data_IF_776620061544
#
_entry.id   IF_776620061544
#
_cell.length_a   1.000
_cell.length_b   1.000
_cell.length_c   1.000
_cell.angle_alpha   90.00
_cell.angle_beta   90.00
_cell.angle_gamma   90.00
#
_symmetry.space_group_name_H-M   'P 1'
#
loop_
_entity.id
_entity.type
_entity.pdbx_description
1 polymer ?
2 non-polymer ?
3 non-polymer ?
4 non-polymer ?
5 non-polymer ?
6 non-polymer ?
7 water ?
#
# COMPACT_ATOMS: atom_id res chain seq x y z
N UNK A 3 18.86 -7.40 6.18
CA UNK A 3 17.67 -7.99 6.85
C UNK A 3 17.78 -9.51 7.01
N UNK A 4 17.31 -10.03 8.13
CA UNK A 4 17.16 -11.48 8.34
C UNK A 4 16.27 -12.11 7.23
N UNK A 5 16.48 -13.42 6.92
CA UNK A 5 15.71 -14.09 5.84
C UNK A 5 14.17 -13.91 5.84
N UNK A 6 13.55 -14.02 7.01
CA UNK A 6 12.09 -13.86 7.17
C UNK A 6 11.61 -12.44 6.82
N UNK A 7 12.41 -11.45 7.21
CA UNK A 7 12.12 -10.06 6.87
C UNK A 7 12.31 -9.83 5.37
N UNK A 8 13.37 -10.40 4.81
CA UNK A 8 13.66 -10.32 3.37
C UNK A 8 12.53 -10.92 2.54
N UNK A 9 12.05 -12.09 2.95
CA UNK A 9 10.92 -12.74 2.29
C UNK A 9 9.65 -11.86 2.35
N UNK A 10 9.35 -11.31 3.53
CA UNK A 10 8.17 -10.48 3.66
C UNK A 10 8.26 -9.27 2.71
N UNK A 11 9.42 -8.63 2.68
CA UNK A 11 9.65 -7.50 1.77
C UNK A 11 9.42 -7.89 0.31
N UNK A 12 10.02 -9.00 -0.12
CA UNK A 12 9.87 -9.43 -1.52
C UNK A 12 8.42 -9.78 -1.84
N UNK A 13 7.73 -10.46 -0.92
CA UNK A 13 6.31 -10.77 -1.13
C UNK A 13 5.42 -9.52 -1.13
N UNK A 14 5.74 -8.51 -0.34
CA UNK A 14 4.96 -7.25 -0.36
C UNK A 14 5.05 -6.51 -1.71
N UNK A 15 6.17 -6.65 -2.41
CA UNK A 15 6.33 -6.04 -3.77
C UNK A 15 5.35 -6.56 -4.84
N UNK A 16 4.75 -7.72 -4.57
CA UNK A 16 3.64 -8.26 -5.38
C UNK A 16 2.43 -7.31 -5.44
N UNK A 17 2.25 -6.48 -4.42
CA UNK A 17 1.12 -5.56 -4.38
C UNK A 17 1.27 -4.43 -5.41
N UNK A 18 0.16 -4.02 -6.05
CA UNK A 18 0.17 -2.91 -7.00
C UNK A 18 0.59 -1.59 -6.40
N UNK A 19 1.49 -0.90 -7.07
CA UNK A 19 1.98 0.40 -6.61
C UNK A 19 2.95 0.35 -5.44
N UNK A 20 3.51 -0.81 -5.12
CA UNK A 20 4.41 -0.96 -3.97
C UNK A 20 5.75 -1.35 -4.55
N UNK A 21 6.68 -0.41 -4.53
CA UNK A 21 8.08 -0.65 -4.96
C UNK A 21 8.91 -1.25 -3.85
N UNK A 22 10.21 -1.40 -4.08
CA UNK A 22 11.08 -1.97 -3.06
C UNK A 22 11.17 -1.11 -1.80
N UNK A 23 11.36 0.19 -1.97
CA UNK A 23 11.47 1.12 -0.82
C UNK A 23 10.21 1.08 0.04
N UNK A 24 9.06 1.17 -0.59
CA UNK A 24 7.79 1.13 0.11
C UNK A 24 7.55 -0.23 0.82
N UNK A 25 7.96 -1.33 0.18
CA UNK A 25 7.85 -2.66 0.77
C UNK A 25 8.71 -2.80 2.02
N UNK A 26 9.94 -2.27 1.95
CA UNK A 26 10.84 -2.23 3.11
C UNK A 26 10.22 -1.54 4.30
N UNK A 27 9.65 -0.37 4.07
CA UNK A 27 8.99 0.40 5.12
C UNK A 27 7.75 -0.31 5.64
N UNK A 28 6.97 -0.92 4.76
CA UNK A 28 5.76 -1.66 5.19
C UNK A 28 6.10 -2.84 6.10
N UNK A 29 7.06 -3.66 5.66
CA UNK A 29 7.50 -4.83 6.40
C UNK A 29 7.91 -4.43 7.82
N UNK A 30 8.81 -3.45 7.91
CA UNK A 30 9.38 -3.08 9.19
C UNK A 30 8.37 -2.40 10.11
N UNK A 31 7.49 -1.58 9.54
CA UNK A 31 6.42 -0.94 10.32
C UNK A 31 5.44 -1.95 10.86
N UNK A 32 5.05 -2.89 10.00
CA UNK A 32 4.13 -3.97 10.42
C UNK A 32 4.68 -4.75 11.57
N UNK A 33 5.96 -5.13 11.50
CA UNK A 33 6.61 -5.86 12.58
C UNK A 33 6.79 -5.03 13.83
N UNK A 34 7.10 -3.74 13.69
CA UNK A 34 7.35 -2.91 14.90
C UNK A 34 6.09 -2.61 15.67
N UNK A 35 4.96 -2.46 15.00
CA UNK A 35 3.78 -1.94 15.67
C UNK A 35 2.47 -2.71 15.52
N UNK A 36 2.40 -3.68 14.61
CA UNK A 36 1.14 -4.38 14.37
C UNK A 36 1.32 -5.83 13.93
N UNK A 37 1.97 -6.64 14.76
CA UNK A 37 2.22 -8.04 14.43
C UNK A 37 0.94 -8.83 14.30
N UNK A 38 0.03 -8.60 15.23
CA UNK A 38 -1.26 -9.25 15.20
C UNK A 38 -2.09 -8.82 13.98
N UNK A 39 -2.03 -7.54 13.59
CA UNK A 39 -2.62 -7.09 12.31
C UNK A 39 -2.04 -7.77 11.08
N UNK A 40 -0.73 -8.03 11.10
CA UNK A 40 -0.10 -8.82 10.04
C UNK A 40 -0.67 -10.23 9.92
N UNK A 41 -0.91 -10.86 11.07
CA UNK A 41 -1.50 -12.19 11.11
C UNK A 41 -2.94 -12.19 10.60
N UNK A 42 -3.71 -11.20 11.01
CA UNK A 42 -5.07 -11.03 10.51
C UNK A 42 -5.11 -10.85 8.99
N UNK A 43 -4.18 -10.06 8.44
CA UNK A 43 -4.07 -9.90 7.00
C UNK A 43 -3.74 -11.22 6.34
N UNK A 44 -2.80 -11.97 6.92
CA UNK A 44 -2.44 -13.29 6.36
C UNK A 44 -3.67 -14.20 6.28
N UNK A 45 -4.46 -14.21 7.37
CA UNK A 45 -5.68 -15.02 7.44
C UNK A 45 -6.72 -14.56 6.43
N UNK A 46 -6.94 -13.25 6.35
CA UNK A 46 -7.83 -12.69 5.35
C UNK A 46 -7.37 -12.99 3.93
N UNK A 47 -6.07 -12.94 3.69
CA UNK A 47 -5.55 -13.25 2.36
C UNK A 47 -5.80 -14.71 1.97
N UNK A 48 -5.50 -15.61 2.88
CA UNK A 48 -5.66 -17.03 2.63
C UNK A 48 -7.14 -17.36 2.40
N UNK A 49 -8.01 -16.84 3.27
CA UNK A 49 -9.45 -17.11 3.13
C UNK A 49 -9.97 -16.64 1.76
N UNK A 50 -9.60 -15.42 1.38
CA UNK A 50 -10.08 -14.84 0.10
C UNK A 50 -9.49 -15.54 -1.14
N UNK A 51 -8.19 -15.77 -1.13
CA UNK A 51 -7.54 -16.43 -2.27
C UNK A 51 -8.11 -17.83 -2.50
N UNK A 52 -8.48 -18.53 -1.44
CA UNK A 52 -9.00 -19.90 -1.56
C UNK A 52 -10.51 -19.96 -1.73
N UNK A 53 -11.24 -19.01 -1.16
CA UNK A 53 -12.68 -19.09 -1.11
C UNK A 53 -13.43 -18.22 -2.10
N UNK A 54 -12.80 -17.24 -2.74
CA UNK A 54 -13.53 -16.31 -3.61
C UNK A 54 -13.53 -16.87 -5.03
N UNK A 55 -14.74 -17.10 -5.54
CA UNK A 55 -14.94 -17.57 -6.92
C UNK A 55 -15.60 -16.48 -7.74
N UNK A 56 -16.55 -16.88 -8.57
CA UNK A 56 -17.28 -15.97 -9.43
C UNK A 56 -18.76 -16.12 -9.22
N UNK A 57 -19.46 -14.98 -9.21
CA UNK A 57 -20.91 -15.00 -9.26
C UNK A 57 -21.38 -15.72 -10.51
N UNK A 58 -22.35 -16.60 -10.35
CA UNK A 58 -22.83 -17.42 -11.48
C UNK A 58 -23.65 -16.62 -12.51
N UNK A 59 -24.17 -15.45 -12.12
CA UNK A 59 -24.91 -14.59 -13.04
C UNK A 59 -24.06 -13.51 -13.72
N UNK A 60 -23.46 -12.62 -12.96
CA UNK A 60 -22.74 -11.48 -13.53
C UNK A 60 -21.25 -11.75 -13.72
N UNK A 61 -20.74 -12.82 -13.11
CA UNK A 61 -19.35 -13.22 -13.22
C UNK A 61 -18.38 -12.31 -12.44
N UNK A 62 -18.88 -11.45 -11.57
CA UNK A 62 -17.98 -10.71 -10.71
C UNK A 62 -17.32 -11.64 -9.67
N UNK A 63 -16.34 -11.12 -8.94
CA UNK A 63 -15.67 -11.89 -7.89
C UNK A 63 -16.58 -11.97 -6.69
N UNK A 64 -16.79 -13.19 -6.19
CA UNK A 64 -17.70 -13.44 -5.04
C UNK A 64 -17.45 -14.81 -4.44
N UNK A 65 -17.44 -14.92 -3.11
CA UNK A 65 -17.43 -16.24 -2.44
C UNK A 65 -18.79 -16.89 -2.48
N UNK A 66 -19.80 -16.05 -2.46
CA UNK A 66 -21.21 -16.46 -2.60
C UNK A 66 -21.49 -16.70 -4.07
N UNK A 67 -22.28 -17.72 -4.35
CA UNK A 67 -22.60 -18.08 -5.72
C UNK A 67 -23.41 -17.01 -6.44
N UNK A 68 -24.20 -16.23 -5.69
CA UNK A 68 -24.77 -14.97 -6.17
C UNK A 68 -24.12 -13.84 -5.39
N UNK A 69 -23.61 -12.83 -6.10
CA UNK A 69 -22.99 -11.69 -5.46
C UNK A 69 -24.07 -10.83 -4.79
N UNK A 70 -23.68 -9.85 -3.96
CA UNK A 70 -24.70 -8.97 -3.29
C UNK A 70 -25.74 -8.35 -4.23
N UNK A 71 -25.28 -7.90 -5.40
CA UNK A 71 -26.15 -7.28 -6.38
C UNK A 71 -27.08 -8.30 -7.03
N UNK A 72 -26.55 -9.43 -7.49
CA UNK A 72 -27.41 -10.44 -8.13
C UNK A 72 -28.33 -11.13 -7.10
N UNK A 73 -27.90 -11.23 -5.84
CA UNK A 73 -28.68 -11.87 -4.77
C UNK A 73 -29.89 -11.03 -4.32
N UNK A 74 -29.86 -9.71 -4.48
CA UNK A 74 -31.02 -8.87 -4.17
C UNK A 74 -32.13 -8.98 -5.23
N UNK A 75 -33.30 -9.53 -4.87
CA UNK A 75 -34.41 -9.56 -5.85
C UNK A 75 -35.09 -8.22 -6.10
N UNK A 76 -34.87 -7.26 -5.24
CA UNK A 76 -35.66 -5.99 -5.33
C UNK A 76 -35.08 -5.02 -6.38
N UNK A 77 -34.04 -5.40 -7.07
CA UNK A 77 -33.48 -4.62 -8.16
C UNK A 77 -34.29 -4.63 -9.45
N UNK A 78 -33.89 -3.75 -10.36
CA UNK A 78 -34.54 -3.58 -11.65
C UNK A 78 -34.01 -4.62 -12.67
N UNK A 79 -34.84 -5.63 -12.94
CA UNK A 79 -34.44 -6.71 -13.85
C UNK A 79 -34.50 -6.33 -15.35
N UNK A 80 -34.94 -5.12 -15.68
CA UNK A 80 -34.99 -4.66 -17.07
C UNK A 80 -33.67 -4.02 -17.57
N UNK A 81 -32.75 -3.71 -16.65
CA UNK A 81 -31.49 -3.04 -16.97
C UNK A 81 -30.28 -3.92 -16.69
N UNK A 82 -29.38 -3.98 -17.68
CA UNK A 82 -28.11 -4.69 -17.56
C UNK A 82 -26.99 -3.69 -17.86
N UNK A 83 -26.03 -3.57 -16.94
CA UNK A 83 -24.91 -2.68 -17.09
C UNK A 83 -23.65 -3.51 -17.22
N UNK A 84 -22.96 -3.38 -18.36
CA UNK A 84 -21.79 -4.17 -18.70
C UNK A 84 -20.53 -3.37 -18.36
N UNK A 85 -19.66 -3.94 -17.53
CA UNK A 85 -18.41 -3.30 -17.11
C UNK A 85 -17.23 -4.23 -17.26
N UNK A 86 -16.03 -3.69 -17.09
CA UNK A 86 -14.78 -4.42 -17.31
C UNK A 86 -14.23 -5.13 -16.09
N UNK A 87 -14.74 -4.85 -14.91
CA UNK A 87 -14.22 -5.50 -13.71
C UNK A 87 -14.98 -5.14 -12.44
N UNK A 88 -14.73 -5.87 -11.35
CA UNK A 88 -15.48 -5.69 -10.09
C UNK A 88 -15.38 -4.27 -9.51
N UNK A 89 -14.25 -3.59 -9.68
CA UNK A 89 -14.14 -2.21 -9.17
C UNK A 89 -15.05 -1.27 -9.92
N UNK A 90 -15.40 -1.60 -11.17
CA UNK A 90 -16.36 -0.81 -11.94
C UNK A 90 -17.78 -1.06 -11.46
N UNK A 91 -18.08 -2.28 -11.03
CA UNK A 91 -19.36 -2.56 -10.36
C UNK A 91 -19.50 -1.66 -9.14
N UNK A 92 -18.44 -1.61 -8.32
CA UNK A 92 -18.41 -0.75 -7.13
C UNK A 92 -18.59 0.73 -7.51
N UNK A 93 -17.86 1.20 -8.53
CA UNK A 93 -17.99 2.60 -8.95
C UNK A 93 -19.44 2.94 -9.37
N UNK A 94 -20.06 2.06 -10.16
CA UNK A 94 -21.43 2.34 -10.63
C UNK A 94 -22.46 2.24 -9.48
N UNK A 95 -22.25 1.29 -8.56
CA UNK A 95 -23.11 1.20 -7.39
C UNK A 95 -23.17 2.49 -6.59
N UNK A 96 -22.06 3.24 -6.51
CA UNK A 96 -22.05 4.50 -5.74
C UNK A 96 -22.95 5.56 -6.36
N UNK A 97 -23.33 5.40 -7.63
CA UNK A 97 -24.21 6.36 -8.30
C UNK A 97 -25.68 6.15 -7.96
N UNK A 98 -26.02 5.07 -7.26
CA UNK A 98 -27.41 4.73 -6.99
C UNK A 98 -28.12 3.92 -8.08
N UNK A 99 -27.38 3.47 -9.11
CA UNK A 99 -27.89 2.49 -10.09
C UNK A 99 -28.53 1.27 -9.38
N UNK A 100 -29.72 0.85 -9.82
CA UNK A 100 -30.40 -0.30 -9.19
C UNK A 100 -30.70 -1.49 -10.13
N UNK A 101 -30.05 -1.53 -11.29
CA UNK A 101 -30.24 -2.63 -12.22
C UNK A 101 -29.25 -3.77 -11.99
N UNK A 102 -29.07 -4.59 -13.02
CA UNK A 102 -28.17 -5.71 -12.95
C UNK A 102 -26.90 -5.41 -13.69
N UNK A 103 -25.88 -6.22 -13.42
CA UNK A 103 -24.58 -6.10 -14.02
C UNK A 103 -24.16 -7.34 -14.79
N UNK A 104 -23.25 -7.12 -15.71
CA UNK A 104 -22.40 -8.17 -16.21
C UNK A 104 -21.00 -7.68 -16.21
N UNK A 105 -20.08 -8.52 -15.71
CA UNK A 105 -18.70 -8.16 -15.53
C UNK A 105 -17.85 -8.98 -16.48
N UNK A 106 -17.33 -8.28 -17.49
CA UNK A 106 -16.39 -8.85 -18.40
C UNK A 106 -15.06 -9.00 -17.65
N UNK A 107 -14.20 -9.86 -18.17
CA UNK A 107 -12.82 -9.90 -17.74
C UNK A 107 -11.98 -8.95 -18.60
N UNK A 108 -12.01 -7.67 -18.26
CA UNK A 108 -11.28 -6.67 -19.02
C UNK A 108 -11.92 -6.35 -20.36
N UNK A 109 -11.07 -6.07 -21.32
CA UNK A 109 -11.45 -5.61 -22.63
C UNK A 109 -10.71 -6.43 -23.68
N UNK A 110 -11.23 -6.39 -24.91
CA UNK A 110 -10.59 -7.08 -26.00
C UNK A 110 -9.16 -6.57 -26.17
N UNK A 111 -8.25 -7.49 -26.42
CA UNK A 111 -6.87 -7.18 -26.73
C UNK A 111 -6.28 -8.35 -27.51
N UNK A 112 -6.54 -8.37 -28.83
CA UNK A 112 -6.22 -9.55 -29.65
C UNK A 112 -4.74 -9.89 -29.69
N UNK A 113 -3.88 -8.89 -29.59
CA UNK A 113 -2.43 -9.11 -29.56
C UNK A 113 -1.93 -9.67 -28.22
N UNK A 114 -2.77 -9.70 -27.18
CA UNK A 114 -2.48 -10.42 -25.94
C UNK A 114 -3.30 -11.71 -25.86
N UNK A 115 -3.87 -12.15 -26.98
CA UNK A 115 -4.78 -13.30 -26.98
C UNK A 115 -6.02 -13.16 -26.12
N UNK A 116 -6.57 -11.93 -25.97
CA UNK A 116 -7.82 -11.75 -25.23
C UNK A 116 -8.86 -11.34 -26.24
N UNK A 117 -9.52 -12.34 -26.81
CA UNK A 117 -10.67 -12.17 -27.69
C UNK A 117 -11.97 -12.38 -26.95
N UNK A 118 -13.08 -12.50 -27.70
CA UNK A 118 -14.42 -12.58 -27.13
C UNK A 118 -14.59 -13.66 -26.04
N UNK A 119 -14.05 -14.88 -26.26
CA UNK A 119 -14.20 -15.97 -25.27
C UNK A 119 -13.42 -15.68 -24.00
N UNK A 120 -12.20 -15.14 -24.13
CA UNK A 120 -11.39 -14.82 -22.96
C UNK A 120 -12.02 -13.75 -22.03
N UNK A 121 -12.72 -12.76 -22.60
CA UNK A 121 -13.28 -11.67 -21.76
C UNK A 121 -14.68 -11.93 -21.24
N UNK A 122 -15.32 -12.97 -21.73
CA UNK A 122 -16.61 -13.42 -21.22
C UNK A 122 -17.81 -13.13 -22.08
N UNK A 123 -17.63 -12.84 -23.37
CA UNK A 123 -18.76 -12.59 -24.26
C UNK A 123 -19.77 -13.71 -24.29
N UNK A 124 -19.34 -14.98 -24.41
CA UNK A 124 -20.35 -16.07 -24.34
C UNK A 124 -21.22 -16.07 -23.06
N UNK A 125 -20.60 -15.79 -21.92
CA UNK A 125 -21.31 -15.68 -20.65
C UNK A 125 -22.25 -14.47 -20.65
N UNK A 126 -21.82 -13.35 -21.24
CA UNK A 126 -22.74 -12.19 -21.42
C UNK A 126 -23.97 -12.57 -22.24
N UNK A 127 -23.76 -13.31 -23.33
CA UNK A 127 -24.84 -13.77 -24.18
C UNK A 127 -25.79 -14.70 -23.43
N UNK A 128 -25.26 -15.59 -22.61
CA UNK A 128 -26.08 -16.45 -21.75
C UNK A 128 -26.86 -15.64 -20.73
N UNK A 129 -26.23 -14.63 -20.12
CA UNK A 129 -26.93 -13.74 -19.18
C UNK A 129 -28.15 -13.08 -19.83
N UNK A 130 -27.94 -12.60 -21.05
CA UNK A 130 -29.02 -11.97 -21.80
C UNK A 130 -30.12 -12.97 -22.16
N UNK A 131 -29.74 -14.14 -22.67
CA UNK A 131 -30.69 -15.23 -22.98
C UNK A 131 -31.53 -15.61 -21.76
N UNK A 132 -30.90 -15.74 -20.59
CA UNK A 132 -31.58 -16.19 -19.37
C UNK A 132 -32.36 -15.10 -18.63
N UNK A 133 -32.22 -13.84 -19.03
CA UNK A 133 -32.93 -12.70 -18.41
C UNK A 133 -34.03 -12.14 -19.30
N UNK A 134 -34.54 -10.96 -18.93
CA UNK A 134 -35.63 -10.31 -19.66
C UNK A 134 -35.33 -8.81 -19.66
N UNK A 135 -34.18 -8.47 -20.22
CA UNK A 135 -33.70 -7.10 -20.20
C UNK A 135 -34.34 -6.30 -21.32
N UNK A 136 -34.65 -5.03 -21.07
CA UNK A 136 -35.06 -4.12 -22.13
C UNK A 136 -33.91 -3.19 -22.53
N UNK A 137 -32.94 -2.92 -21.63
CA UNK A 137 -31.80 -2.04 -21.96
C UNK A 137 -30.46 -2.65 -21.51
N UNK A 138 -29.46 -2.58 -22.38
CA UNK A 138 -28.10 -2.97 -22.05
C UNK A 138 -27.27 -1.69 -22.13
N UNK A 139 -26.69 -1.31 -20.99
CA UNK A 139 -25.87 -0.12 -20.86
C UNK A 139 -24.41 -0.54 -20.97
N UNK A 140 -23.72 -0.05 -21.98
CA UNK A 140 -22.32 -0.34 -22.15
C UNK A 140 -21.50 0.67 -21.35
N UNK A 141 -20.92 0.19 -20.25
CA UNK A 141 -20.11 0.96 -19.34
C UNK A 141 -18.69 0.42 -19.23
N UNK A 142 -18.16 -0.08 -20.34
CA UNK A 142 -16.70 -0.27 -20.46
C UNK A 142 -16.02 1.10 -20.29
N UNK A 143 -14.73 1.08 -19.99
CA UNK A 143 -13.99 2.32 -19.80
C UNK A 143 -13.87 3.07 -21.12
N UNK A 144 -13.83 4.41 -21.07
CA UNK A 144 -13.71 5.16 -22.34
C UNK A 144 -12.24 5.25 -22.78
N UNK A 145 -11.68 4.09 -23.07
CA UNK A 145 -10.33 3.96 -23.55
C UNK A 145 -10.46 3.42 -24.96
N UNK A 146 -9.35 3.39 -25.69
CA UNK A 146 -9.37 2.87 -27.04
C UNK A 146 -9.94 1.44 -27.05
N UNK A 147 -9.38 0.62 -26.16
CA UNK A 147 -9.78 -0.80 -26.07
C UNK A 147 -11.19 -0.97 -25.45
N UNK A 148 -11.55 -0.12 -24.49
CA UNK A 148 -12.91 -0.19 -23.91
C UNK A 148 -13.99 0.15 -24.90
N UNK A 149 -13.70 1.14 -25.77
CA UNK A 149 -14.62 1.56 -26.83
C UNK A 149 -14.75 0.48 -27.87
N UNK A 150 -13.63 -0.11 -28.27
CA UNK A 150 -13.66 -1.22 -29.20
C UNK A 150 -14.49 -2.41 -28.64
N UNK A 151 -14.36 -2.68 -27.35
CA UNK A 151 -15.16 -3.70 -26.71
C UNK A 151 -16.65 -3.36 -26.71
N UNK A 152 -16.99 -2.10 -26.41
CA UNK A 152 -18.40 -1.67 -26.46
C UNK A 152 -19.02 -1.84 -27.83
N UNK A 153 -18.29 -1.43 -28.86
CA UNK A 153 -18.70 -1.60 -30.23
C UNK A 153 -18.85 -3.05 -30.65
N UNK A 154 -17.97 -3.92 -30.16
CA UNK A 154 -18.07 -5.34 -30.47
C UNK A 154 -19.39 -5.88 -29.88
N UNK A 155 -19.69 -5.47 -28.65
CA UNK A 155 -20.89 -5.94 -27.98
C UNK A 155 -22.14 -5.32 -28.66
N UNK A 156 -22.07 -4.06 -29.08
CA UNK A 156 -23.22 -3.42 -29.72
C UNK A 156 -23.58 -4.12 -31.03
N UNK A 157 -22.58 -4.52 -31.84
CA UNK A 157 -22.87 -5.24 -33.08
C UNK A 157 -23.42 -6.63 -32.81
N UNK A 158 -22.91 -7.28 -31.79
CA UNK A 158 -23.37 -8.60 -31.39
C UNK A 158 -24.85 -8.56 -31.00
N UNK A 159 -25.26 -7.50 -30.29
CA UNK A 159 -26.61 -7.41 -29.74
C UNK A 159 -27.64 -6.68 -30.60
N UNK A 160 -27.23 -6.18 -31.77
CA UNK A 160 -28.13 -5.43 -32.64
C UNK A 160 -29.27 -6.30 -33.16
N UNK A 161 -30.41 -5.68 -33.42
CA UNK A 161 -31.56 -6.38 -33.97
C UNK A 161 -32.21 -7.38 -33.04
N UNK A 162 -32.10 -7.18 -31.72
CA UNK A 162 -32.79 -8.04 -30.76
C UNK A 162 -33.92 -7.32 -30.00
N UNK A 163 -34.30 -6.13 -30.47
CA UNK A 163 -35.28 -5.31 -29.76
C UNK A 163 -34.80 -4.72 -28.43
N UNK A 164 -33.49 -4.74 -28.18
CA UNK A 164 -32.92 -4.14 -27.00
C UNK A 164 -32.59 -2.68 -27.26
N UNK A 165 -32.73 -1.84 -26.24
CA UNK A 165 -32.10 -0.53 -26.25
C UNK A 165 -30.64 -0.69 -25.86
N UNK A 166 -29.74 -0.16 -26.67
CA UNK A 166 -28.30 -0.32 -26.45
C UNK A 166 -27.77 1.07 -26.26
N UNK A 167 -27.23 1.35 -25.07
CA UNK A 167 -26.76 2.69 -24.73
C UNK A 167 -25.31 2.63 -24.25
N UNK A 168 -24.67 3.79 -24.23
CA UNK A 168 -23.26 3.97 -23.89
C UNK A 168 -23.19 5.17 -22.95
N UNK A 169 -22.46 5.00 -21.85
CA UNK A 169 -22.26 6.09 -20.90
C UNK A 169 -21.60 7.27 -21.61
N UNK A 170 -21.98 8.47 -21.16
CA UNK A 170 -21.47 9.68 -21.76
C UNK A 170 -19.98 9.85 -21.43
N UNK A 171 -19.20 10.24 -22.44
CA UNK A 171 -17.80 10.46 -22.30
C UNK A 171 -17.31 11.52 -23.28
N UNK A 172 -16.21 12.18 -22.93
CA UNK A 172 -15.56 13.13 -23.82
C UNK A 172 -14.75 14.08 -22.99
N UNK A 173 -15.11 15.36 -23.04
CA UNK A 173 -14.54 16.33 -22.09
C UNK A 173 -15.07 15.98 -20.70
N UNK A 174 -14.18 15.96 -19.68
CA UNK A 174 -14.69 15.63 -18.34
C UNK A 174 -15.56 16.75 -17.78
N UNK A 175 -16.53 16.40 -16.93
CA UNK A 175 -17.33 17.40 -16.21
C UNK A 175 -16.50 18.19 -15.23
N UNK A 176 -16.81 19.47 -15.08
CA UNK A 176 -15.92 20.41 -14.40
C UNK A 176 -14.76 20.95 -15.24
N UNK A 177 -14.51 20.35 -16.40
CA UNK A 177 -13.37 20.73 -17.24
C UNK A 177 -13.52 22.10 -17.86
N UNK A 178 -12.39 22.77 -18.07
CA UNK A 178 -12.35 24.00 -18.84
C UNK A 178 -11.67 23.58 -20.15
N UNK A 179 -12.20 24.03 -21.28
CA UNK A 179 -11.71 23.57 -22.58
C UNK A 179 -10.23 23.89 -22.77
N UNK A 180 -9.80 25.06 -22.31
CA UNK A 180 -8.39 25.46 -22.32
C UNK A 180 -7.42 24.47 -21.65
N UNK A 181 -7.90 23.63 -20.73
CA UNK A 181 -7.05 22.72 -19.96
C UNK A 181 -7.12 21.28 -20.40
N UNK A 182 -8.05 20.93 -21.29
CA UNK A 182 -8.20 19.52 -21.64
C UNK A 182 -7.17 19.19 -22.72
N UNK A 183 -6.68 17.96 -22.77
CA UNK A 183 -5.76 17.66 -23.87
C UNK A 183 -6.53 17.74 -25.22
N UNK A 184 -5.80 18.21 -26.22
CA UNK A 184 -6.29 18.39 -27.57
C UNK A 184 -6.96 17.20 -28.22
N UNK A 185 -6.46 15.99 -28.00
CA UNK A 185 -7.06 14.78 -28.55
C UNK A 185 -8.47 14.52 -28.00
N UNK A 186 -8.61 14.73 -26.69
CA UNK A 186 -9.90 14.60 -26.07
C UNK A 186 -10.89 15.64 -26.66
N UNK A 187 -10.42 16.87 -26.80
CA UNK A 187 -11.25 17.94 -27.36
C UNK A 187 -11.69 17.65 -28.79
N UNK A 188 -10.77 17.15 -29.61
CA UNK A 188 -11.08 16.83 -31.00
C UNK A 188 -12.14 15.74 -31.07
N UNK A 189 -11.99 14.73 -30.23
CA UNK A 189 -12.97 13.65 -30.12
C UNK A 189 -14.36 14.17 -29.67
N UNK A 190 -14.36 15.00 -28.63
CA UNK A 190 -15.61 15.57 -28.12
C UNK A 190 -16.33 16.45 -29.11
N UNK A 191 -15.56 17.15 -29.93
CA UNK A 191 -16.10 18.01 -30.95
C UNK A 191 -16.72 17.19 -32.08
N UNK A 192 -15.96 16.21 -32.57
CA UNK A 192 -16.44 15.31 -33.62
C UNK A 192 -17.64 14.47 -33.13
N UNK A 193 -17.68 14.15 -31.85
CA UNK A 193 -18.78 13.41 -31.27
C UNK A 193 -19.84 14.26 -30.60
N UNK A 194 -19.93 15.53 -30.99
CA UNK A 194 -20.97 16.39 -30.46
C UNK A 194 -22.38 15.86 -30.74
N UNK A 195 -23.29 16.16 -29.82
CA UNK A 195 -24.64 15.63 -29.79
C UNK A 195 -25.67 16.76 -29.84
N UNK A 196 -26.92 16.46 -30.25
CA UNK A 196 -28.01 17.43 -30.13
C UNK A 196 -28.26 17.93 -28.70
N UNK A 197 -28.74 19.17 -28.59
CA UNK A 197 -29.08 19.78 -27.31
C UNK A 197 -30.40 20.55 -27.46
N UNK B 1 -19.46 -2.53 1.02
CA UNK B 1 -20.87 -3.07 0.99
C UNK B 1 -21.31 -3.62 -0.39
N UNK B 2 -20.83 -3.03 -1.48
CA UNK B 2 -20.99 -3.64 -2.83
C UNK B 2 -20.23 -4.98 -3.02
N UNK B 3 -19.19 -5.20 -2.22
CA UNK B 3 -18.41 -6.45 -2.22
C UNK B 3 -18.91 -7.48 -1.22
N UNK B 4 -18.85 -8.75 -1.61
CA UNK B 4 -19.12 -9.88 -0.72
C UNK B 4 -18.18 -9.85 0.52
N UNK B 5 -18.65 -10.46 1.64
CA UNK B 5 -17.95 -10.28 2.94
C UNK B 5 -16.43 -10.58 2.96
N UNK B 6 -16.02 -11.68 2.32
CA UNK B 6 -14.58 -12.03 2.26
C UNK B 6 -13.72 -11.03 1.49
N UNK B 7 -14.29 -10.45 0.44
CA UNK B 7 -13.59 -9.39 -0.30
C UNK B 7 -13.51 -8.13 0.56
N UNK B 8 -14.62 -7.82 1.24
CA UNK B 8 -14.71 -6.64 2.12
C UNK B 8 -13.67 -6.74 3.25
N UNK B 9 -13.58 -7.93 3.85
CA UNK B 9 -12.55 -8.18 4.85
C UNK B 9 -11.14 -8.04 4.35
N UNK B 10 -10.85 -8.59 3.17
CA UNK B 10 -9.49 -8.45 2.60
C UNK B 10 -9.13 -6.98 2.42
N UNK B 11 -10.08 -6.20 1.90
CA UNK B 11 -9.89 -4.76 1.73
C UNK B 11 -9.59 -4.07 3.07
N UNK B 12 -10.40 -4.34 4.08
CA UNK B 12 -10.19 -3.73 5.39
C UNK B 12 -8.87 -4.17 6.03
N UNK B 13 -8.52 -5.45 5.90
CA UNK B 13 -7.22 -5.93 6.42
C UNK B 13 -6.03 -5.35 5.66
N UNK B 14 -6.16 -5.09 4.35
CA UNK B 14 -5.05 -4.43 3.62
C UNK B 14 -4.76 -2.98 4.10
N UNK B 15 -5.78 -2.29 4.61
CA UNK B 15 -5.62 -0.94 5.18
C UNK B 15 -4.71 -0.87 6.42
N UNK B 16 -4.49 -2.02 7.06
CA UNK B 16 -3.49 -2.18 8.12
C UNK B 16 -2.08 -1.85 7.68
N UNK B 17 -1.77 -1.97 6.39
CA UNK B 17 -0.44 -1.63 5.88
C UNK B 17 -0.20 -0.11 5.93
N UNK B 18 1.02 0.32 6.30
CA UNK B 18 1.36 1.75 6.33
C UNK B 18 1.28 2.41 4.98
N UNK B 19 0.64 3.57 4.92
CA UNK B 19 0.50 4.33 3.69
C UNK B 19 -0.50 3.78 2.69
N UNK B 20 -1.39 2.88 3.12
CA UNK B 20 -2.38 2.28 2.24
C UNK B 20 -3.73 2.72 2.73
N UNK B 21 -4.36 3.62 1.95
CA UNK B 21 -5.71 4.09 2.22
C UNK B 21 -6.77 3.14 1.69
N UNK B 22 -8.03 3.53 1.84
CA UNK B 22 -9.14 2.67 1.43
C UNK B 22 -9.14 2.40 -0.07
N UNK B 23 -8.98 3.44 -0.89
CA UNK B 23 -9.04 3.28 -2.34
C UNK B 23 -7.93 2.35 -2.83
N UNK B 24 -6.72 2.57 -2.33
CA UNK B 24 -5.60 1.73 -2.70
C UNK B 24 -5.77 0.26 -2.25
N UNK B 25 -6.34 0.07 -1.04
CA UNK B 25 -6.63 -1.27 -0.54
C UNK B 25 -7.64 -2.01 -1.40
N UNK B 26 -8.68 -1.30 -1.85
CA UNK B 26 -9.67 -1.84 -2.77
C UNK B 26 -9.04 -2.36 -4.05
N UNK B 27 -8.17 -1.56 -4.65
CA UNK B 27 -7.47 -1.94 -5.87
C UNK B 27 -6.52 -3.12 -5.61
N UNK B 28 -5.82 -3.12 -4.49
CA UNK B 28 -4.91 -4.24 -4.18
C UNK B 28 -5.66 -5.58 -4.04
N UNK B 29 -6.75 -5.56 -3.27
CA UNK B 29 -7.57 -6.73 -3.02
C UNK B 29 -8.04 -7.34 -4.33
N UNK B 30 -8.64 -6.49 -5.17
CA UNK B 30 -9.24 -6.96 -6.40
C UNK B 30 -8.19 -7.42 -7.40
N UNK B 31 -7.06 -6.74 -7.47
CA UNK B 31 -5.95 -7.16 -8.36
C UNK B 31 -5.40 -8.52 -7.93
N UNK B 32 -5.19 -8.71 -6.63
CA UNK B 32 -4.72 -10.01 -6.13
C UNK B 32 -5.63 -11.15 -6.57
N UNK B 33 -6.93 -10.97 -6.35
CA UNK B 33 -7.92 -11.96 -6.73
C UNK B 33 -8.01 -12.17 -8.24
N UNK B 34 -7.92 -11.09 -9.03
CA UNK B 34 -8.11 -11.21 -10.48
C UNK B 34 -6.94 -11.89 -11.16
N UNK B 35 -5.73 -11.68 -10.67
CA UNK B 35 -4.57 -11.99 -11.50
C UNK B 35 -3.41 -12.65 -10.78
N UNK B 36 -3.45 -12.78 -9.45
CA UNK B 36 -2.29 -13.33 -8.76
C UNK B 36 -2.66 -14.06 -7.48
N UNK B 37 -3.43 -15.13 -7.61
CA UNK B 37 -3.90 -15.88 -6.44
C UNK B 37 -2.75 -16.50 -5.70
N UNK B 38 -1.83 -17.10 -6.45
CA UNK B 38 -0.66 -17.72 -5.83
C UNK B 38 0.25 -16.68 -5.15
N UNK B 39 0.40 -15.50 -5.73
CA UNK B 39 1.10 -14.37 -5.08
C UNK B 39 0.45 -13.93 -3.77
N UNK B 40 -0.88 -13.94 -3.73
CA UNK B 40 -1.61 -13.67 -2.48
C UNK B 40 -1.28 -14.67 -1.39
N UNK B 41 -1.22 -15.94 -1.77
CA UNK B 41 -0.92 -17.02 -0.83
C UNK B 41 0.52 -16.92 -0.33
N UNK B 42 1.45 -16.63 -1.22
CA UNK B 42 2.84 -16.40 -0.84
C UNK B 42 2.99 -15.26 0.14
N UNK B 43 2.27 -14.16 -0.08
CA UNK B 43 2.30 -13.04 0.84
C UNK B 43 1.74 -13.47 2.20
N UNK B 44 0.64 -14.22 2.19
CA UNK B 44 0.05 -14.72 3.45
C UNK B 44 1.07 -15.56 4.23
N UNK B 45 1.76 -16.45 3.52
CA UNK B 45 2.79 -17.31 4.13
C UNK B 45 3.96 -16.50 4.65
N UNK B 46 4.43 -15.55 3.86
CA UNK B 46 5.50 -14.66 4.30
C UNK B 46 5.08 -13.84 5.51
N UNK B 47 3.84 -13.38 5.53
CA UNK B 47 3.35 -12.61 6.66
C UNK B 47 3.31 -13.45 7.94
N UNK B 48 2.76 -14.65 7.84
CA UNK B 48 2.65 -15.54 8.98
C UNK B 48 4.04 -15.90 9.52
N UNK B 49 4.94 -16.28 8.62
CA UNK B 49 6.30 -16.67 9.06
C UNK B 49 6.98 -15.51 9.80
N UNK B 50 6.91 -14.30 9.24
CA UNK B 50 7.59 -13.14 9.84
C UNK B 50 6.94 -12.66 11.14
N UNK B 51 5.61 -12.58 11.15
CA UNK B 51 4.91 -12.14 12.36
C UNK B 51 5.14 -13.11 13.53
N UNK B 52 5.32 -14.40 13.25
CA UNK B 52 5.57 -15.39 14.30
C UNK B 52 7.06 -15.57 14.63
N UNK B 53 7.93 -15.40 13.65
CA UNK B 53 9.34 -15.70 13.82
C UNK B 53 10.26 -14.51 14.13
N UNK B 54 9.82 -13.28 13.89
CA UNK B 54 10.73 -12.13 14.04
C UNK B 54 10.50 -11.55 15.42
N UNK B 55 11.53 -11.58 16.26
CA UNK B 55 11.48 -10.96 17.60
C UNK B 55 12.42 -9.76 17.66
N UNK B 56 13.11 -9.61 18.77
CA UNK B 56 13.99 -8.47 19.01
C UNK B 56 15.36 -8.94 19.44
N UNK B 57 16.38 -8.25 18.94
CA UNK B 57 17.74 -8.55 19.35
C UNK B 57 17.88 -8.22 20.83
N UNK B 58 18.53 -9.11 21.56
CA UNK B 58 18.72 -8.91 23.01
C UNK B 58 19.68 -7.78 23.37
N UNK B 59 20.52 -7.34 22.43
CA UNK B 59 21.46 -6.21 22.68
C UNK B 59 20.87 -4.85 22.25
N UNK B 60 20.58 -4.70 20.96
CA UNK B 60 20.21 -3.39 20.41
C UNK B 60 18.71 -3.18 20.37
N UNK B 61 17.94 -4.26 20.54
CA UNK B 61 16.47 -4.23 20.51
C UNK B 61 15.91 -4.02 19.11
N UNK B 62 16.70 -4.11 18.05
CA UNK B 62 16.11 -4.02 16.71
C UNK B 62 15.35 -5.33 16.41
N UNK B 63 14.65 -5.34 15.28
CA UNK B 63 13.93 -6.51 14.81
C UNK B 63 14.90 -7.56 14.31
N UNK B 64 14.77 -8.79 14.82
CA UNK B 64 15.68 -9.91 14.51
C UNK B 64 15.04 -11.25 14.81
N UNK B 65 15.28 -12.22 13.94
CA UNK B 65 14.82 -13.61 14.16
C UNK B 65 15.74 -14.27 15.18
N UNK B 66 17.02 -13.92 15.10
CA UNK B 66 18.01 -14.43 16.02
C UNK B 66 18.07 -13.58 17.26
N UNK B 67 18.61 -14.18 18.30
CA UNK B 67 18.85 -13.52 19.57
C UNK B 67 19.85 -12.35 19.43
N UNK B 68 20.80 -12.47 18.49
CA UNK B 68 21.61 -11.35 18.05
C UNK B 68 21.26 -11.05 16.62
N UNK B 69 21.01 -9.79 16.33
CA UNK B 69 20.70 -9.36 14.97
C UNK B 69 21.98 -9.45 14.10
N UNK B 70 21.81 -9.37 12.77
CA UNK B 70 22.98 -9.35 11.85
C UNK B 70 24.07 -8.33 12.25
N UNK B 71 23.66 -7.12 12.67
CA UNK B 71 24.60 -6.09 13.03
C UNK B 71 25.31 -6.41 14.33
N UNK B 72 24.60 -6.82 15.38
CA UNK B 72 25.28 -7.18 16.64
C UNK B 72 26.10 -8.48 16.52
N UNK B 73 25.67 -9.39 15.66
CA UNK B 73 26.37 -10.69 15.48
C UNK B 73 27.70 -10.57 14.70
N UNK B 74 27.83 -9.55 13.85
CA UNK B 74 28.96 -9.43 12.94
C UNK B 74 30.22 -8.93 13.65
N UNK B 75 31.29 -9.76 13.70
CA UNK B 75 32.54 -9.32 14.34
C UNK B 75 33.34 -8.28 13.56
N UNK B 76 33.02 -8.06 12.28
CA UNK B 76 33.78 -7.04 11.53
C UNK B 76 33.47 -5.59 11.94
N UNK B 77 32.39 -5.42 12.70
CA UNK B 77 31.97 -4.09 13.04
C UNK B 77 32.76 -3.41 14.13
N UNK B 78 32.56 -2.09 14.20
CA UNK B 78 33.34 -1.23 15.04
C UNK B 78 32.67 -1.17 16.44
N UNK B 79 33.27 -1.85 17.40
CA UNK B 79 32.75 -1.93 18.75
C UNK B 79 32.95 -0.66 19.59
N UNK B 80 33.65 0.36 19.07
CA UNK B 80 33.83 1.60 19.78
C UNK B 80 32.67 2.61 19.55
N UNK B 81 31.81 2.35 18.57
CA UNK B 81 30.72 3.25 18.21
C UNK B 81 29.33 2.65 18.47
N UNK B 82 28.50 3.44 19.14
CA UNK B 82 27.12 3.10 19.38
C UNK B 82 26.27 4.22 18.81
N UNK B 83 25.30 3.86 17.96
CA UNK B 83 24.42 4.83 17.35
C UNK B 83 23.01 4.60 17.87
N UNK B 84 22.47 5.63 18.53
CA UNK B 84 21.19 5.55 19.20
C UNK B 84 20.14 6.15 18.27
N UNK B 85 19.12 5.35 17.93
CA UNK B 85 18.03 5.75 17.04
C UNK B 85 16.69 5.44 17.64
N UNK B 86 15.63 5.97 17.00
CA UNK B 86 14.28 5.93 17.55
C UNK B 86 13.48 4.72 17.10
N UNK B 87 13.97 3.94 16.14
CA UNK B 87 13.25 2.74 15.71
C UNK B 87 13.99 1.96 14.66
N UNK B 88 13.52 0.74 14.35
CA UNK B 88 14.20 -0.13 13.38
C UNK B 88 14.33 0.46 11.97
N UNK B 89 13.37 1.26 11.52
CA UNK B 89 13.52 1.92 10.21
C UNK B 89 14.67 2.93 10.18
N UNK B 90 14.98 3.50 11.35
CA UNK B 90 16.14 4.39 11.46
C UNK B 90 17.45 3.60 11.45
N UNK B 91 17.44 2.40 12.02
CA UNK B 91 18.60 1.51 11.90
C UNK B 91 18.87 1.25 10.43
N UNK B 92 17.82 0.91 9.68
CA UNK B 92 17.94 0.70 8.25
C UNK B 92 18.41 1.93 7.51
N UNK B 93 17.87 3.10 7.82
CA UNK B 93 18.33 4.36 7.19
C UNK B 93 19.82 4.61 7.44
N UNK B 94 20.30 4.40 8.68
CA UNK B 94 21.73 4.62 8.98
C UNK B 94 22.62 3.57 8.32
N UNK B 95 22.16 2.32 8.27
CA UNK B 95 22.88 1.27 7.56
C UNK B 95 23.16 1.61 6.12
N UNK B 96 22.23 2.30 5.45
CA UNK B 96 22.40 2.64 4.04
C UNK B 96 23.50 3.65 3.82
N UNK B 97 23.93 4.36 4.87
CA UNK B 97 25.01 5.32 4.75
C UNK B 97 26.39 4.67 4.77
N UNK B 98 26.47 3.36 5.04
CA UNK B 98 27.75 2.69 5.18
C UNK B 98 28.35 2.68 6.59
N UNK B 99 27.63 3.23 7.57
CA UNK B 99 27.96 3.07 9.01
C UNK B 99 28.22 1.62 9.38
N UNK B 100 29.33 1.35 10.08
CA UNK B 100 29.66 -0.03 10.50
C UNK B 100 29.89 -0.19 12.02
N UNK B 101 29.32 0.68 12.84
CA UNK B 101 29.36 0.53 14.31
C UNK B 101 28.15 -0.27 14.82
N UNK B 102 27.85 -0.11 16.10
CA UNK B 102 26.74 -0.80 16.72
C UNK B 102 25.58 0.16 16.93
N UNK B 103 24.41 -0.39 17.22
CA UNK B 103 23.18 0.36 17.45
C UNK B 103 22.56 0.13 18.81
N UNK B 104 21.75 1.10 19.22
CA UNK B 104 20.73 0.85 20.23
C UNK B 104 19.45 1.49 19.74
N UNK B 105 18.34 0.78 19.88
CA UNK B 105 17.06 1.23 19.37
C UNK B 105 16.13 1.58 20.52
N UNK B 106 15.89 2.88 20.68
CA UNK B 106 14.89 3.38 21.58
C UNK B 106 13.53 3.07 20.99
N UNK B 107 12.53 3.09 21.84
CA UNK B 107 11.14 3.08 21.39
C UNK B 107 10.65 4.52 21.23
N UNK B 108 10.97 5.15 20.11
CA UNK B 108 10.56 6.54 19.91
C UNK B 108 11.35 7.53 20.77
N UNK B 109 10.67 8.59 21.17
CA UNK B 109 11.31 9.75 21.79
C UNK B 109 10.48 10.16 23.00
N UNK B 110 11.10 10.89 23.90
CA UNK B 110 10.41 11.48 25.03
C UNK B 110 9.28 12.37 24.55
N UNK B 111 8.15 12.27 25.23
CA UNK B 111 6.99 13.07 24.89
C UNK B 111 6.12 13.19 26.10
N UNK B 112 6.34 14.26 26.91
CA UNK B 112 5.60 14.47 28.15
C UNK B 112 4.11 14.59 27.96
N UNK B 113 3.69 15.18 26.85
CA UNK B 113 2.26 15.32 26.56
C UNK B 113 1.61 14.02 26.09
N UNK B 114 2.39 12.98 25.78
CA UNK B 114 1.85 11.62 25.57
C UNK B 114 2.15 10.71 26.74
N UNK B 115 2.65 11.26 27.85
CA UNK B 115 3.17 10.43 28.96
C UNK B 115 4.25 9.38 28.60
N UNK B 116 5.14 9.75 27.68
CA UNK B 116 6.26 8.89 27.30
C UNK B 116 7.55 9.43 27.85
N UNK B 117 8.01 8.80 28.92
CA UNK B 117 9.24 9.18 29.63
C UNK B 117 10.35 8.16 29.41
N UNK B 118 11.44 8.32 30.15
CA UNK B 118 12.63 7.50 30.01
C UNK B 118 12.42 5.99 30.06
N UNK B 119 11.57 5.51 30.99
CA UNK B 119 11.27 4.07 31.14
C UNK B 119 10.53 3.53 29.90
N UNK B 120 9.55 4.30 29.41
CA UNK B 120 8.77 3.89 28.24
C UNK B 120 9.61 3.74 26.97
N UNK B 121 10.61 4.60 26.77
CA UNK B 121 11.39 4.58 25.51
C UNK B 121 12.62 3.67 25.54
N UNK B 122 12.98 3.18 26.73
CA UNK B 122 14.09 2.23 26.85
C UNK B 122 15.43 2.76 27.38
N UNK B 123 15.41 3.88 28.06
CA UNK B 123 16.63 4.45 28.64
C UNK B 123 17.38 3.49 29.58
N UNK B 124 16.69 2.81 30.49
CA UNK B 124 17.39 1.82 31.33
C UNK B 124 18.14 0.73 30.53
N UNK B 125 17.52 0.25 29.45
CA UNK B 125 18.15 -0.73 28.58
C UNK B 125 19.35 -0.11 27.84
N UNK B 126 19.23 1.15 27.41
CA UNK B 126 20.39 1.85 26.82
C UNK B 126 21.56 1.94 27.82
N UNK B 127 21.26 2.25 29.07
CA UNK B 127 22.28 2.32 30.11
C UNK B 127 22.96 0.96 30.31
N UNK B 128 22.17 -0.11 30.30
CA UNK B 128 22.73 -1.47 30.39
C UNK B 128 23.60 -1.82 29.18
N UNK B 129 23.16 -1.43 27.99
CA UNK B 129 23.94 -1.63 26.77
C UNK B 129 25.32 -0.98 26.85
N UNK B 130 25.34 0.25 27.37
CA UNK B 130 26.58 0.98 27.53
C UNK B 130 27.48 0.30 28.60
N UNK B 131 26.90 -0.05 29.75
CA UNK B 131 27.63 -0.76 30.80
C UNK B 131 28.25 -2.08 30.29
N UNK B 132 27.51 -2.84 29.51
CA UNK B 132 27.94 -4.15 29.02
C UNK B 132 28.87 -4.10 27.78
N UNK B 133 29.06 -2.92 27.18
CA UNK B 133 29.97 -2.74 26.04
C UNK B 133 31.24 -1.99 26.44
N UNK B 134 32.00 -1.56 25.43
CA UNK B 134 33.26 -0.86 25.61
C UNK B 134 33.33 0.24 24.54
N UNK B 135 32.33 1.11 24.57
CA UNK B 135 32.18 2.16 23.57
C UNK B 135 33.08 3.32 23.93
N UNK B 136 33.63 4.00 22.93
CA UNK B 136 34.31 5.27 23.13
C UNK B 136 33.39 6.45 22.74
N UNK B 137 32.44 6.23 21.82
CA UNK B 137 31.56 7.28 21.34
C UNK B 137 30.10 6.78 21.25
N UNK B 138 29.20 7.61 21.73
CA UNK B 138 27.78 7.37 21.57
C UNK B 138 27.26 8.48 20.66
N UNK B 139 26.72 8.10 19.49
CA UNK B 139 26.19 9.01 18.49
C UNK B 139 24.69 9.11 18.69
N UNK B 140 24.22 10.31 19.01
CA UNK B 140 22.80 10.55 19.19
C UNK B 140 22.19 10.87 17.81
N UNK B 141 21.43 9.88 17.29
CA UNK B 141 20.80 9.97 16.00
C UNK B 141 19.28 9.83 16.14
N UNK B 142 18.74 10.39 17.20
CA UNK B 142 17.32 10.69 17.29
C UNK B 142 16.93 11.65 16.17
N UNK B 143 15.65 11.70 15.87
CA UNK B 143 15.14 12.54 14.80
C UNK B 143 15.31 14.02 15.15
N UNK B 144 15.52 14.87 14.14
CA UNK B 144 15.75 16.28 14.40
C UNK B 144 14.45 17.06 14.61
N UNK B 145 13.75 16.70 15.68
CA UNK B 145 12.50 17.31 16.05
C UNK B 145 12.75 17.87 17.45
N UNK B 146 11.79 18.66 17.91
CA UNK B 146 11.84 19.20 19.27
C UNK B 146 11.97 18.05 20.28
N UNK B 147 11.14 17.04 20.14
CA UNK B 147 11.13 15.85 20.99
C UNK B 147 12.41 14.98 20.85
N UNK B 148 12.89 14.84 19.62
CA UNK B 148 14.11 14.07 19.37
C UNK B 148 15.34 14.71 20.00
N UNK B 149 15.40 16.05 19.92
CA UNK B 149 16.45 16.84 20.53
C UNK B 149 16.38 16.77 22.06
N UNK B 150 15.18 16.88 22.62
CA UNK B 150 14.98 16.73 24.05
C UNK B 150 15.44 15.34 24.53
N UNK B 151 15.17 14.31 23.76
CA UNK B 151 15.65 12.97 24.07
C UNK B 151 17.19 12.90 24.03
N UNK B 152 17.81 13.49 23.01
CA UNK B 152 19.27 13.52 22.91
C UNK B 152 19.93 14.19 24.12
N UNK B 153 19.38 15.33 24.51
CA UNK B 153 19.85 16.10 25.63
C UNK B 153 19.66 15.32 26.93
N UNK B 154 18.56 14.59 27.08
CA UNK B 154 18.34 13.81 28.29
C UNK B 154 19.40 12.74 28.39
N UNK B 155 19.70 12.08 27.27
CA UNK B 155 20.69 11.02 27.25
C UNK B 155 22.09 11.60 27.51
N UNK B 156 22.39 12.77 26.92
CA UNK B 156 23.71 13.36 27.12
C UNK B 156 23.97 13.70 28.58
N UNK B 157 22.98 14.27 29.27
CA UNK B 157 23.14 14.61 30.69
C UNK B 157 23.24 13.36 31.55
N UNK B 158 22.48 12.34 31.20
CA UNK B 158 22.52 11.08 31.92
C UNK B 158 23.90 10.45 31.85
N UNK B 159 24.53 10.51 30.68
CA UNK B 159 25.81 9.83 30.44
C UNK B 159 27.07 10.68 30.66
N UNK B 160 26.92 11.93 31.10
CA UNK B 160 28.06 12.82 31.29
C UNK B 160 28.96 12.33 32.42
N UNK B 161 30.24 12.63 32.31
CA UNK B 161 31.22 12.23 33.31
C UNK B 161 31.46 10.73 33.44
N UNK B 162 31.25 9.98 32.37
CA UNK B 162 31.60 8.54 32.33
C UNK B 162 32.73 8.25 31.33
N UNK B 163 33.43 9.28 30.88
CA UNK B 163 34.48 9.10 29.88
C UNK B 163 34.03 8.71 28.49
N UNK B 164 32.75 8.81 28.17
CA UNK B 164 32.31 8.63 26.77
C UNK B 164 32.33 9.96 26.05
N UNK B 165 32.66 9.97 24.77
CA UNK B 165 32.34 11.11 23.93
C UNK B 165 30.90 10.97 23.44
N UNK B 166 30.10 12.01 23.63
CA UNK B 166 28.76 12.07 23.09
C UNK B 166 28.72 13.04 21.89
N UNK B 167 28.21 12.55 20.77
CA UNK B 167 28.04 13.39 19.57
C UNK B 167 26.58 13.40 19.10
N UNK B 168 26.27 14.36 18.22
CA UNK B 168 24.94 14.52 17.62
C UNK B 168 25.13 14.67 16.12
N UNK B 169 24.30 13.98 15.33
CA UNK B 169 24.31 14.16 13.89
C UNK B 169 24.10 15.62 13.50
N UNK B 170 24.75 16.02 12.41
CA UNK B 170 24.76 17.41 12.00
C UNK B 170 23.36 17.83 11.50
N UNK B 171 22.96 19.03 11.91
CA UNK B 171 21.80 19.68 11.31
C UNK B 171 22.25 20.79 10.37
N UNK B 172 21.57 20.92 9.24
CA UNK B 172 21.90 21.97 8.29
C UNK B 172 21.26 21.79 6.95
N UNK B 173 21.86 22.44 5.95
CA UNK B 173 21.34 22.40 4.62
C UNK B 173 21.51 20.99 4.05
N UNK B 174 20.46 20.48 3.39
CA UNK B 174 20.66 19.23 2.65
C UNK B 174 21.56 19.46 1.41
N UNK B 175 22.19 18.39 0.96
CA UNK B 175 23.09 18.44 -0.21
C UNK B 175 22.33 18.69 -1.50
N UNK B 176 22.94 19.42 -2.43
CA UNK B 176 22.39 19.59 -3.76
C UNK B 176 21.52 20.82 -3.92
N UNK B 177 21.03 21.40 -2.84
CA UNK B 177 20.11 22.55 -2.97
C UNK B 177 20.80 23.84 -3.37
N UNK B 178 19.98 24.84 -3.65
CA UNK B 178 20.40 26.24 -3.66
C UNK B 178 19.82 26.85 -2.39
N UNK B 179 20.55 27.80 -1.79
CA UNK B 179 20.12 28.40 -0.53
C UNK B 179 18.75 29.03 -0.59
N UNK B 180 18.42 29.68 -1.69
CA UNK B 180 17.09 30.26 -1.92
C UNK B 180 15.92 29.27 -1.82
N UNK B 181 16.17 27.97 -1.96
CA UNK B 181 15.12 26.94 -1.96
C UNK B 181 15.05 26.13 -0.70
N UNK B 182 15.98 26.32 0.23
CA UNK B 182 15.95 25.57 1.48
C UNK B 182 14.90 26.19 2.39
N UNK B 183 14.28 25.36 3.21
CA UNK B 183 13.36 25.79 4.27
C UNK B 183 14.05 26.86 5.16
N UNK B 184 13.41 28.01 5.43
CA UNK B 184 14.04 29.10 6.18
C UNK B 184 14.64 28.74 7.54
N UNK B 185 13.92 27.90 8.28
CA UNK B 185 14.37 27.42 9.58
C UNK B 185 15.62 26.58 9.51
N UNK B 186 15.68 25.72 8.52
CA UNK B 186 16.86 24.92 8.26
C UNK B 186 18.05 25.81 7.91
N UNK B 187 17.83 26.80 7.06
CA UNK B 187 18.90 27.73 6.67
C UNK B 187 19.43 28.53 7.90
N UNK B 188 18.50 28.98 8.74
CA UNK B 188 18.86 29.73 9.94
C UNK B 188 19.70 28.86 10.87
N UNK B 189 19.29 27.61 11.01
CA UNK B 189 20.02 26.65 11.81
C UNK B 189 21.39 26.35 11.25
N UNK B 190 21.50 26.15 9.96
CA UNK B 190 22.80 25.91 9.30
C UNK B 190 23.77 27.08 9.47
N UNK B 191 23.23 28.29 9.47
CA UNK B 191 24.05 29.46 9.72
C UNK B 191 24.52 29.55 11.18
N UNK B 192 23.58 29.39 12.10
CA UNK B 192 23.86 29.39 13.54
C UNK B 192 24.75 28.21 13.95
N UNK B 193 24.69 27.11 13.20
CA UNK B 193 25.56 25.98 13.45
C UNK B 193 26.77 25.91 12.58
N UNK B 194 27.17 27.02 11.96
CA UNK B 194 28.35 27.00 11.08
C UNK B 194 29.62 26.65 11.86
N UNK B 195 30.55 25.98 11.19
CA UNK B 195 31.81 25.55 11.81
C UNK B 195 33.02 26.18 11.10
N UNK B 196 34.10 26.42 11.85
CA UNK B 196 35.31 26.99 11.23
C UNK B 196 35.95 26.12 10.14
N UNK B 197 36.78 26.74 9.30
CA UNK B 197 37.52 26.11 8.17
C UNK B 197 36.53 25.82 7.04
#
# INVERSE_FOLDING_TARGET
MSFSPLIRQLIESLRILPGVGQKSAQRMALMLLERDRSGGLKLAQALTAAMEGVGHCRQCRTLSEEELCPQCADPRRDDSLLCVVEGPLDVFAVEQTGYRGRYFVLKGHLSPLDGLGPEAIGIPELEARIRDGAFSEVILATNPTVEGEATAHYIAQLLAGRGLTLSRIAHGVPLGGELELVDGGTLAHALAGRRPIS
MSFSPLIRQLIESLRILPGVGQKSAQRMALMLLERDRSGGLKLAQALTAAMEGVGHCRQCRTLSEEELCPQCADPRRDDSLLCVVEGPLDVFAVEQTGYRGRYFVLKGHLSPLDGLGPEAIGIPELEARIRDGAFSEVILATNPTVEGEATAHYIAQLLAGRGLTLSRIAHGVPLGGELELVDGGTLAHALAGRRPIS
#
